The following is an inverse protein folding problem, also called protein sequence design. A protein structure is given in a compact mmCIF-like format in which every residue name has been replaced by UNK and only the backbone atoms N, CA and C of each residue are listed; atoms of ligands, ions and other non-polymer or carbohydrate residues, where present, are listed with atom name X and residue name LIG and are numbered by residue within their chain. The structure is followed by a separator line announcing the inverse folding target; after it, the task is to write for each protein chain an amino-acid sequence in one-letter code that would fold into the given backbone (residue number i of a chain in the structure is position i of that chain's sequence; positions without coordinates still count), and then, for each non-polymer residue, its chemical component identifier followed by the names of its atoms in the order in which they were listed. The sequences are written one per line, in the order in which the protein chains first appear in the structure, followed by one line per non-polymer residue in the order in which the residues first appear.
data_IF_109089576998
#
_entry.id   IF_109089576998
#
_cell.length_a   1.000
_cell.length_b   1.000
_cell.length_c   1.000
_cell.angle_alpha   90.00
_cell.angle_beta   90.00
_cell.angle_gamma   90.00
#
_symmetry.space_group_name_H-M   'P 1'
#
loop_
_entity.id
_entity.type
_entity.pdbx_description
1 polymer ?
#
# COMPACT_ATOMS: atom_id res chain seq x y z
N UNK A 1 63.00 -10.86 -14.36
CA UNK A 1 61.58 -10.79 -15.36
C UNK A 1 60.41 -10.17 -14.60
N UNK A 2 60.35 -8.77 -14.87
CA UNK A 2 59.36 -8.03 -13.79
C UNK A 2 58.06 -8.58 -15.06
N UNK A 3 56.74 -8.89 -14.51
CA UNK A 3 55.72 -8.94 -14.93
C UNK A 3 54.52 -7.66 -14.65
N UNK A 4 55.17 -6.79 -15.52
CA UNK A 4 54.05 -5.61 -15.21
C UNK A 4 52.85 -5.49 -15.55
N UNK A 5 51.92 -5.41 -14.87
CA UNK A 5 50.18 -5.35 -15.12
C UNK A 5 50.35 -3.92 -15.93
N UNK A 6 49.13 -4.06 -16.72
CA UNK A 6 49.14 -2.51 -17.76
C UNK A 6 48.12 -1.61 -16.50
N UNK A 7 48.40 -0.88 -16.49
CA UNK A 7 47.80 0.59 -15.62
C UNK A 7 46.78 0.75 -16.93
N UNK A 8 45.60 0.84 -16.15
CA UNK A 8 44.42 0.98 -17.17
C UNK A 8 44.04 2.90 -17.13
N UNK A 9 44.32 3.35 -18.17
CA UNK A 9 44.24 4.39 -18.31
C UNK A 9 43.07 5.42 -17.85
N UNK A 10 42.57 6.31 -16.98
CA UNK A 10 41.27 6.88 -16.61
C UNK A 10 40.12 6.64 -17.20
N UNK A 11 40.40 7.09 -18.92
CA UNK A 11 39.51 7.16 -19.52
C UNK A 11 38.58 5.72 -19.51
N UNK A 12 39.24 4.77 -19.68
CA UNK A 12 38.89 3.59 -19.79
C UNK A 12 37.97 2.80 -18.49
N UNK A 13 38.52 3.25 -17.30
CA UNK A 13 37.59 3.14 -15.65
C UNK A 13 36.47 3.72 -15.75
N UNK A 14 36.68 5.25 -16.35
CA UNK A 14 34.85 5.80 -16.70
C UNK A 14 34.29 5.23 -17.43
N UNK A 15 34.79 4.39 -18.40
CA UNK A 15 33.67 3.99 -19.32
C UNK A 15 33.35 2.35 -18.40
N UNK A 16 33.90 1.85 -18.20
CA UNK A 16 33.74 0.87 -17.10
C UNK A 16 32.88 0.82 -16.10
N UNK A 17 32.56 1.70 -15.51
CA UNK A 17 32.09 2.16 -14.43
C UNK A 17 30.44 2.76 -15.03
N UNK A 18 30.44 3.45 -15.97
CA UNK A 18 29.21 4.12 -16.46
C UNK A 18 28.54 2.84 -17.03
N UNK A 19 29.20 1.88 -17.87
CA UNK A 19 28.44 1.07 -18.47
C UNK A 19 28.06 -0.17 -17.02
N UNK A 20 28.85 -0.04 -16.66
CA UNK A 20 28.21 -1.11 -14.73
C UNK A 20 27.41 -0.24 -14.38
N UNK A 21 27.09 0.52 -14.29
CA UNK A 21 25.98 1.10 -13.37
C UNK A 21 24.89 1.37 -13.98
N UNK A 22 25.06 1.21 -15.86
CA UNK A 22 23.83 0.71 -16.70
C UNK A 22 23.22 -0.20 -16.58
N UNK A 23 24.19 -1.12 -16.45
CA UNK A 23 23.59 -2.82 -16.43
C UNK A 23 23.14 -2.99 -14.69
N UNK A 24 23.79 -2.41 -14.18
CA UNK A 24 23.05 -2.72 -12.64
C UNK A 24 21.73 -2.10 -12.63
N UNK A 25 21.16 -1.25 -13.00
CA UNK A 25 20.02 -0.09 -12.94
C UNK A 25 19.05 -1.28 -14.10
N UNK A 26 19.43 -1.89 -15.62
CA UNK A 26 18.81 -2.20 -16.39
C UNK A 26 18.38 -3.69 -15.82
N UNK A 27 19.19 -4.09 -14.90
CA UNK A 27 18.87 -5.51 -13.94
C UNK A 27 17.96 -5.41 -13.17
N UNK A 28 17.90 -4.12 -12.13
CA UNK A 28 17.24 -4.10 -10.82
C UNK A 28 15.82 -3.64 -11.70
N UNK A 29 15.53 -2.64 -13.16
CA UNK A 29 14.55 -1.86 -13.45
C UNK A 29 13.32 -3.52 -14.16
N UNK A 30 14.44 -4.53 -14.70
CA UNK A 30 13.73 -6.00 -15.21
C UNK A 30 13.24 -6.48 -13.71
N UNK A 31 14.09 -6.44 -12.66
CA UNK A 31 13.30 -7.23 -11.66
C UNK A 31 12.76 -6.45 -10.93
N UNK A 32 12.42 -4.77 -10.72
CA UNK A 32 10.93 -4.42 -10.29
C UNK A 32 9.88 -4.34 -11.15
N UNK A 33 10.11 -4.95 -12.26
CA UNK A 33 9.25 -5.18 -13.59
C UNK A 33 8.71 -6.59 -13.32
N UNK A 34 9.00 -7.50 -13.21
CA UNK A 34 8.89 -8.69 -12.56
C UNK A 34 8.25 -8.54 -11.19
N UNK A 35 8.42 -8.34 -10.48
CA UNK A 35 7.70 -8.40 -9.16
C UNK A 35 6.37 -7.20 -9.56
N UNK A 36 6.32 -6.19 -10.14
CA UNK A 36 5.06 -5.63 -10.09
C UNK A 36 4.13 -6.36 -11.25
N UNK A 37 4.10 -7.18 -11.64
CA UNK A 37 3.94 -8.44 -12.69
C UNK A 37 3.25 -9.22 -11.79
N UNK A 38 3.75 -9.87 -11.05
CA UNK A 38 3.03 -10.62 -10.10
C UNK A 38 2.48 -10.11 -8.81
N UNK A 39 2.48 -8.47 -8.60
CA UNK A 39 1.67 -8.41 -7.91
C UNK A 39 0.56 -7.80 -8.45
N UNK A 40 0.51 -7.40 -10.03
CA UNK A 40 -1.36 -6.81 -10.80
C UNK A 40 -1.53 -8.22 -11.12
N UNK A 41 -0.93 -9.73 -11.38
CA UNK A 41 -1.34 -10.67 -11.66
C UNK A 41 -1.94 -11.41 -10.43
N UNK A 42 -1.60 -11.31 -8.91
CA UNK A 42 -2.39 -11.32 -8.23
C UNK A 42 -3.36 -10.73 -7.93
N UNK A 43 -3.60 -9.32 -7.80
CA UNK A 43 -4.91 -8.63 -7.79
C UNK A 43 -6.00 -9.22 -8.95
N UNK A 44 -5.22 -9.63 -10.02
CA UNK A 44 -5.99 -9.68 -11.05
C UNK A 44 -6.99 -11.76 -10.44
N UNK A 45 -6.19 -12.40 -10.14
CA UNK A 45 -6.67 -13.40 -9.65
C UNK A 45 -7.65 -13.51 -8.15
N UNK A 46 -7.28 -13.14 -7.69
CA UNK A 46 -8.22 -12.44 -6.29
C UNK A 46 -9.36 -11.74 -6.45
N UNK A 47 -9.25 -10.99 -7.29
CA UNK A 47 -10.57 -10.28 -8.24
C UNK A 47 -11.58 -11.24 -8.72
N UNK A 48 -11.12 -12.25 -9.11
CA UNK A 48 -11.26 -13.17 -9.90
C UNK A 48 -12.04 -14.48 -9.20
N UNK A 49 -11.60 -14.83 -7.99
CA UNK A 49 -11.56 -16.09 -6.70
C UNK A 49 -12.40 -15.39 -6.13
N UNK A 50 -12.43 -14.33 -5.89
CA UNK A 50 -13.07 -13.92 -4.25
C UNK A 50 -12.38 -13.74 -3.21
N UNK A 51 -11.03 -14.45 -3.08
CA UNK A 51 -10.38 -15.05 -1.83
C UNK A 51 -9.09 -14.44 -1.27
N UNK A 52 -8.27 -14.27 -0.38
CA UNK A 52 -7.21 -14.79 -0.27
C UNK A 52 -6.24 -15.43 -0.36
N UNK A 53 -6.64 -16.96 -1.38
CA UNK A 53 -5.80 -17.93 -1.28
C UNK A 53 -5.72 -18.36 -2.52
N UNK A 54 -4.74 -17.63 -3.62
CA UNK A 54 -4.78 -17.32 -5.12
C UNK A 54 -3.61 -18.76 -5.37
N UNK A 55 -3.84 -19.21 -6.09
CA UNK A 55 -2.76 -20.56 -6.14
C UNK A 55 -1.81 -19.68 -7.29
N UNK A 56 -0.23 -20.21 -6.66
CA UNK A 56 0.93 -20.12 -7.41
C UNK A 56 0.84 -19.63 -9.18
N UNK A 57 -0.07 -21.01 -9.18
CA UNK A 57 -0.07 -21.62 -10.39
C UNK A 57 -0.32 -20.95 -12.00
N UNK A 58 -2.14 -20.00 -10.81
CA UNK A 58 -2.99 -19.27 -11.25
C UNK A 58 -2.02 -17.96 -11.39
N UNK A 59 -1.36 -17.49 -10.48
CA UNK A 59 -0.74 -16.60 -10.46
C UNK A 59 0.25 -15.78 -11.95
N UNK A 60 1.16 -17.26 -11.64
CA UNK A 60 2.40 -17.65 -12.92
C UNK A 60 1.57 -17.12 -13.93
N UNK A 61 0.42 -18.04 -14.14
CA UNK A 61 0.11 -18.04 -15.50
C UNK A 61 -0.48 -16.74 -15.98
N UNK A 62 -1.34 -15.95 -15.24
CA UNK A 62 -1.68 -14.46 -15.15
C UNK A 62 -0.69 -13.51 -15.30
N UNK A 63 0.50 -13.66 -14.98
CA UNK A 63 1.48 -12.85 -14.90
C UNK A 63 2.45 -12.79 -16.22
N UNK A 64 2.37 -14.10 -16.82
CA UNK A 64 3.48 -14.62 -18.10
C UNK A 64 4.80 -14.69 -17.63
N UNK A 65 5.20 -14.96 -16.11
CA UNK A 65 5.87 -15.49 -15.44
C UNK A 65 6.42 -17.34 -15.12
N UNK A 66 7.46 -17.44 -14.96
CA UNK A 66 7.56 -18.85 -14.71
C UNK A 66 7.20 -19.04 -13.50
N UNK A 67 7.36 -20.24 -12.60
CA UNK A 67 7.37 -21.14 -11.21
C UNK A 67 8.81 -20.30 -10.88
N UNK A 68 10.04 -20.68 -11.93
CA UNK A 68 11.19 -20.51 -11.49
C UNK A 68 11.65 -18.76 -11.36
N UNK A 69 11.14 -17.73 -12.01
CA UNK A 69 10.69 -16.59 -11.56
C UNK A 69 10.32 -15.78 -10.78
N UNK A 70 8.94 -16.35 -9.90
CA UNK A 70 8.27 -16.65 -8.61
C UNK A 70 9.07 -16.67 -7.57
N UNK A 71 10.03 -18.05 -7.64
CA UNK A 71 10.48 -18.30 -6.79
C UNK A 71 11.84 -17.37 -6.09
N UNK A 72 12.15 -16.92 -7.53
CA UNK A 72 13.42 -15.83 -7.47
C UNK A 72 12.97 -14.36 -6.59
N UNK A 73 11.51 -13.91 -6.36
CA UNK A 73 11.17 -13.23 -6.05
C UNK A 73 10.46 -13.18 -4.91
N UNK A 74 9.65 -14.30 -4.70
CA UNK A 74 9.30 -14.30 -3.54
C UNK A 74 9.48 -15.73 -2.77
N UNK A 75 10.03 -16.09 -1.57
CA UNK A 75 10.12 -17.59 -0.90
C UNK A 75 8.84 -18.10 -0.66
N UNK A 76 7.72 -17.40 -0.27
CA UNK A 76 6.42 -17.99 -0.39
C UNK A 76 4.91 -17.41 -0.47
N UNK A 77 4.41 -18.02 -1.06
CA UNK A 77 2.67 -16.90 -1.13
C UNK A 77 2.49 -15.97 -0.65
N UNK A 78 2.32 -16.24 0.68
CA UNK A 78 2.18 -15.13 1.92
C UNK A 78 3.39 -14.09 1.87
N UNK A 79 4.79 -13.79 1.86
CA UNK A 79 5.57 -12.99 1.38
C UNK A 79 5.13 -12.28 -0.30
N UNK A 80 4.20 -12.94 -1.40
CA UNK A 80 3.81 -12.11 -2.26
C UNK A 80 2.65 -11.18 -1.76
N UNK A 81 1.69 -11.87 -0.69
CA UNK A 81 0.77 -11.55 -0.20
C UNK A 81 0.73 -10.07 0.53
N UNK A 82 1.65 -10.39 1.01
CA UNK A 82 1.95 -8.72 2.02
C UNK A 82 3.18 -8.23 1.03
N UNK A 83 3.28 -7.95 0.22
CA UNK A 83 3.46 -7.54 -0.88
C UNK A 83 2.71 -6.60 -1.89
N UNK A 84 1.43 -7.23 -1.85
CA UNK A 84 0.13 -6.52 -2.42
C UNK A 84 -0.05 -6.02 -1.58
N UNK A 85 -0.75 -6.17 -0.17
CA UNK A 85 -0.75 -5.54 0.72
C UNK A 85 0.03 -4.01 1.07
N UNK A 86 1.11 -4.11 0.87
CA UNK A 86 1.97 -3.13 1.31
C UNK A 86 1.91 -2.26 -0.07
N UNK A 87 1.85 -2.96 -1.27
CA UNK A 87 1.28 -1.98 -2.55
C UNK A 87 -0.22 -0.96 -2.75
N UNK A 88 -1.10 -1.82 -1.72
CA UNK A 88 -2.51 -1.50 -1.69
C UNK A 88 -2.55 -0.15 -0.63
N UNK A 89 -1.76 -0.53 0.42
CA UNK A 89 -1.58 0.73 1.65
C UNK A 89 -0.58 2.14 1.30
N UNK A 90 0.03 1.69 0.06
CA UNK A 90 0.82 3.10 -0.44
C UNK A 90 0.57 3.49 -1.27
N UNK A 91 -0.53 3.03 -2.13
CA UNK A 91 -1.70 3.46 -3.09
C UNK A 91 -2.54 4.38 -2.53
N UNK A 92 -3.20 3.91 -1.14
CA UNK A 92 -3.86 4.45 -0.22
C UNK A 92 -3.26 5.41 0.18
N UNK A 93 -2.31 5.36 0.72
CA UNK A 93 -1.30 6.47 1.05
C UNK A 93 -1.14 7.83 0.25
N UNK A 94 -0.49 7.33 -0.66
CA UNK A 94 -0.28 8.56 -1.80
C UNK A 94 -1.84 9.17 -2.31
N UNK A 95 -2.70 8.59 -2.21
CA UNK A 95 -4.17 9.45 -2.49
C UNK A 95 -4.41 10.05 -1.48
N UNK A 96 -4.47 10.05 -0.24
CA UNK A 96 -4.56 10.46 1.05
C UNK A 96 -3.88 11.86 1.17
N UNK A 97 -2.84 11.19 0.84
CA UNK A 97 -1.57 12.44 1.05
C UNK A 97 -2.46 14.05 -0.44
N UNK A 98 -2.31 13.07 -1.69
CA UNK A 98 -3.29 14.02 -2.05
C UNK A 98 -3.97 15.19 -2.11
N UNK A 99 -4.94 14.28 -1.49
CA UNK A 99 -6.60 14.96 -0.95
C UNK A 99 -6.38 15.82 0.17
N UNK A 100 -5.35 15.44 1.06
CA UNK A 100 -5.13 16.17 2.49
C UNK A 100 -4.44 17.80 1.75
N UNK A 101 -3.56 17.10 0.47
CA UNK A 101 -2.55 18.83 0.40
C UNK A 101 -3.88 19.84 -0.65
N UNK A 102 -4.99 19.59 -0.63
CA UNK A 102 -5.96 20.17 -1.38
C UNK A 102 -6.81 21.19 -0.32
N UNK A 103 -7.05 20.08 0.87
CA UNK A 103 -7.01 21.17 2.09
C UNK A 103 -6.66 21.86 2.94
N UNK A 104 -6.72 22.80 3.55
CA UNK A 104 -6.60 24.01 4.73
C UNK A 104 -5.59 23.00 6.10
N UNK A 105 -4.42 23.43 6.56
CA UNK A 105 -4.60 22.46 7.84
C UNK A 105 -5.72 22.50 8.75
N UNK A 106 -5.35 21.05 9.61
CA UNK A 106 -6.30 21.02 10.61
C UNK A 106 -7.60 20.38 10.58
N UNK A 107 -8.46 20.66 10.91
CA UNK A 107 -9.85 20.32 10.31
C UNK A 107 -10.01 19.58 9.11
N UNK A 108 -9.89 20.73 8.26
CA UNK A 108 -10.39 19.83 6.74
C UNK A 108 -9.53 18.93 6.41
N UNK A 109 -8.22 18.76 6.80
CA UNK A 109 -7.12 17.98 6.58
C UNK A 109 -7.75 16.55 7.01
N UNK A 110 -7.97 16.52 8.28
CA UNK A 110 -8.80 15.36 9.08
C UNK A 110 -9.86 14.85 8.01
N UNK A 111 -11.05 15.63 7.72
CA UNK A 111 -12.07 15.42 7.05
C UNK A 111 -11.70 14.87 5.92
N UNK A 112 -10.77 15.42 4.88
CA UNK A 112 -10.47 15.41 3.68
C UNK A 112 -9.70 13.47 4.31
N UNK A 113 -8.93 13.48 5.27
CA UNK A 113 -8.64 11.99 5.78
C UNK A 113 -9.93 10.68 5.61
N UNK A 114 -10.62 11.18 6.34
CA UNK A 114 -11.85 9.93 6.97
C UNK A 114 -12.44 10.09 5.40
N UNK A 115 -12.74 10.91 4.65
CA UNK A 115 -13.34 10.75 3.27
C UNK A 115 -12.77 10.13 2.82
N UNK A 116 -11.63 10.05 2.26
CA UNK A 116 -10.75 9.38 1.08
C UNK A 116 -10.84 8.29 1.90
N UNK A 117 -10.59 7.61 2.90
CA UNK A 117 -10.57 6.11 3.67
C UNK A 117 -12.24 5.70 2.93
N UNK A 118 -13.45 6.44 3.72
CA UNK A 118 -14.64 5.77 2.63
C UNK A 118 -14.43 6.15 1.50
N UNK A 119 -14.06 6.68 0.58
CA UNK A 119 -14.32 6.57 -0.74
C UNK A 119 -13.80 5.02 -1.43
N UNK A 120 -12.68 4.42 -0.69
CA UNK A 120 -12.07 3.25 -1.02
C UNK A 120 -13.46 2.08 -0.96
N UNK A 121 -14.45 2.44 -0.36
CA UNK A 121 -15.60 1.45 -0.31
C UNK A 121 -16.44 1.30 -1.51
N UNK A 122 -16.50 3.23 -1.73
CA UNK A 122 -17.70 3.67 -2.81
C UNK A 122 -16.76 3.26 -4.07
N UNK A 123 -15.48 3.24 -4.37
CA UNK A 123 -14.78 2.99 -5.70
C UNK A 123 -15.04 1.81 -6.07
N UNK A 124 -15.12 1.35 -7.30
CA UNK A 124 -15.70 -0.23 -7.37
C UNK A 124 -14.59 -0.73 -7.22
N UNK A 125 -13.29 0.16 -8.39
CA UNK A 125 -11.88 -1.00 -8.50
C UNK A 125 -11.14 -1.09 -7.39
N UNK A 126 -11.31 0.37 -6.50
CA UNK A 126 -10.64 0.10 -4.65
C UNK A 126 -11.12 -0.84 -3.89
N UNK A 127 -12.74 -1.19 -3.96
CA UNK A 127 -13.20 -1.82 -3.31
C UNK A 127 -13.10 -3.31 -3.79
N UNK A 128 -13.00 -3.45 -4.89
CA UNK A 128 -13.05 -4.96 -5.76
C UNK A 128 -10.94 -5.58 -5.24
N UNK A 129 -10.16 -4.73 -5.54
CA UNK A 129 -8.80 -5.03 -5.03
C UNK A 129 -8.75 -5.23 -3.31
N UNK A 130 -9.41 -4.56 -2.76
CA UNK A 130 -9.87 -4.54 -1.28
C UNK A 130 -10.23 -5.45 -0.68
N UNK A 131 -11.41 -6.06 -1.00
CA UNK A 131 -12.57 -7.26 -0.19
C UNK A 131 -11.86 -8.32 -0.33
N UNK A 132 -10.58 -9.07 -1.10
CA UNK A 132 -9.96 -10.38 -0.28
C UNK A 132 -9.52 -10.05 0.86
N UNK A 133 -8.78 -8.60 1.18
CA UNK A 133 -8.24 -8.12 2.81
C UNK A 133 -9.32 -8.24 3.71
N UNK A 134 -10.11 -7.41 3.15
CA UNK A 134 -11.15 -6.91 4.22
C UNK A 134 -12.15 -8.35 4.93
N UNK A 135 -12.24 -9.57 4.17
CA UNK A 135 -13.20 -10.80 4.17
C UNK A 135 -12.01 -11.35 5.31
N UNK A 136 -10.60 -11.88 4.61
CA UNK A 136 -9.94 -12.66 5.00
C UNK A 136 -8.69 -12.03 5.71
N UNK A 137 -8.21 -11.04 6.00
CA UNK A 137 -7.04 -10.50 6.16
C UNK A 137 -6.59 -10.25 7.20
N UNK A 138 -7.43 -10.69 8.14
CA UNK A 138 -7.05 -10.85 9.77
C UNK A 138 -5.96 -12.21 10.14
N UNK A 139 -6.08 -13.69 9.05
CA UNK A 139 -4.97 -14.60 8.99
C UNK A 139 -3.60 -13.92 8.83
N UNK A 140 -3.18 -12.80 8.12
CA UNK A 140 -2.08 -12.47 7.24
C UNK A 140 -1.74 -11.68 8.58
N UNK A 141 -2.44 -10.86 9.42
CA UNK A 141 -2.32 -9.59 10.18
C UNK A 141 -2.21 -10.52 11.22
N UNK A 142 -2.33 -11.80 11.78
CA UNK A 142 -2.34 -12.59 13.14
C UNK A 142 -0.14 -13.12 12.82
N UNK A 143 -0.34 -13.47 11.19
CA UNK A 143 0.63 -14.48 11.04
C UNK A 143 2.20 -13.41 10.76
N UNK A 144 1.82 -12.09 10.05
CA UNK A 144 2.97 -11.13 10.29
C UNK A 144 2.72 -9.78 11.29
N UNK A 145 2.56 -9.78 12.44
CA UNK A 145 1.93 -8.87 13.04
C UNK A 145 2.82 -7.56 12.92
N UNK A 146 4.06 -7.31 12.91
CA UNK A 146 4.91 -6.17 12.62
C UNK A 146 4.52 -5.57 11.21
N UNK A 147 4.62 -6.19 10.19
CA UNK A 147 4.34 -6.10 9.07
C UNK A 147 2.71 -5.11 8.79
N UNK A 148 1.98 -6.01 9.62
CA UNK A 148 0.60 -5.42 9.40
C UNK A 148 0.77 -3.95 10.60
N UNK A 149 1.61 -3.82 11.54
CA UNK A 149 1.19 -2.47 12.29
C UNK A 149 2.48 -1.40 11.40
N UNK A 150 3.16 -1.76 11.22
CA UNK A 150 4.06 -0.51 10.18
C UNK A 150 3.43 -0.35 8.85
N UNK A 151 1.96 -1.22 7.74
CA UNK A 151 1.37 -0.92 7.11
C UNK A 151 0.27 0.24 7.48
N UNK A 152 -0.21 -0.18 9.16
CA UNK A 152 -1.19 0.36 9.44
C UNK A 152 -0.63 1.95 10.21
N UNK A 153 1.10 2.36 9.62
CA UNK A 153 1.54 3.27 10.99
C UNK A 153 1.37 4.32 9.30
N UNK A 154 2.13 3.82 9.09
CA UNK A 154 2.19 4.67 7.15
C UNK A 154 0.62 5.02 6.80
N UNK A 155 -0.76 4.61 7.69
CA UNK A 155 -1.86 5.37 6.67
C UNK A 155 -2.31 5.88 7.84
N UNK A 156 -1.61 6.10 9.16
CA UNK A 156 -2.16 6.92 10.23
C UNK A 156 -0.98 7.84 10.49
N UNK A 157 0.00 8.25 9.75
CA UNK A 157 1.56 8.90 9.75
C UNK A 157 0.56 10.41 9.45
N UNK A 158 0.10 10.44 8.36
CA UNK A 158 -0.55 11.47 7.34
C UNK A 158 -1.41 12.39 8.21
N UNK A 159 -2.66 11.69 8.87
CA UNK A 159 -3.46 11.97 9.97
C UNK A 159 -2.95 12.44 11.21
N UNK A 160 -2.09 12.10 11.86
CA UNK A 160 -1.54 12.61 13.14
C UNK A 160 -0.96 14.10 13.15
N UNK A 161 -0.32 14.76 11.92
CA UNK A 161 0.12 16.21 12.04
C UNK A 161 -1.52 16.95 11.64
N UNK A 162 -2.33 16.27 10.89
CA UNK A 162 -3.80 16.71 10.77
C UNK A 162 -4.65 17.06 11.93
N UNK A 163 -4.24 16.37 13.06
CA UNK A 163 -5.40 16.29 14.25
C UNK A 163 -4.59 16.98 15.06
N UNK A 164 -3.11 16.66 15.34
CA UNK A 164 -2.51 17.87 16.11
C UNK A 164 -2.67 18.97 15.58
N UNK A 165 -2.91 19.91 14.17
CA UNK A 165 -3.06 21.17 13.65
C UNK A 165 -4.57 21.50 14.30
N UNK A 166 -5.13 20.40 14.32
CA UNK A 166 -6.57 20.44 14.67
C UNK A 166 -6.83 20.68 16.24
N UNK A 167 -5.76 20.47 16.87
CA UNK A 167 -6.05 20.79 18.84
C UNK A 167 -6.69 19.39 19.37
N UNK A 168 -6.33 17.95 18.79
CA UNK A 168 -6.52 16.84 19.27
C UNK A 168 -5.27 16.50 19.74
N UNK A 169 -5.45 15.19 20.73
CA UNK A 169 -4.28 14.60 21.20
C UNK A 169 -3.47 13.49 19.73
N UNK A 170 -2.70 14.27 19.93
CA UNK A 170 -1.91 13.23 18.66
C UNK A 170 -1.51 11.39 18.85
N UNK A 171 -1.24 11.59 19.95
CA UNK A 171 -0.57 9.97 21.04
C UNK A 171 -1.98 9.52 20.60
N UNK A 172 -3.16 9.71 21.02
CA UNK A 172 -4.69 8.92 21.24
C UNK A 172 -5.81 8.76 19.70
N UNK A 173 -5.70 10.47 19.26
CA UNK A 173 -6.65 10.41 18.34
C UNK A 173 -6.96 9.79 16.97
N UNK A 174 -5.59 10.51 16.21
CA UNK A 174 -5.62 9.46 14.74
C UNK A 174 -5.71 7.75 14.98
N UNK A 175 -5.14 7.11 16.20
CA UNK A 175 -5.50 5.73 15.66
C UNK A 175 -7.22 5.30 16.28
N UNK A 176 -7.93 5.91 16.74
CA UNK A 176 -8.82 6.27 17.09
C UNK A 176 -9.75 6.85 15.94
N UNK A 177 -9.83 7.79 15.10
CA UNK A 177 -10.02 7.87 13.77
C UNK A 177 -9.72 6.77 12.87
N UNK A 178 -8.77 6.41 12.62
CA UNK A 178 -8.08 5.64 11.85
C UNK A 178 -9.26 3.86 12.22
N UNK A 179 -9.36 3.95 13.05
CA UNK A 179 -10.43 2.80 13.51
C UNK A 179 -11.47 2.41 13.23
N UNK A 180 -12.10 4.11 13.50
CA UNK A 180 -13.70 4.20 12.87
C UNK A 180 -13.68 4.02 11.12
N UNK A 181 -12.78 5.34 10.63
CA UNK A 181 -12.94 5.07 9.28
C UNK A 181 -12.67 3.50 8.63
N UNK A 182 -11.24 3.10 9.18
CA UNK A 182 -11.09 2.33 8.18
C UNK A 182 -12.07 0.83 8.54
N UNK A 183 -12.25 0.63 9.94
CA UNK A 183 -13.05 -0.31 10.21
C UNK A 183 -14.63 -0.30 9.83
N UNK A 184 -14.83 0.81 9.14
CA UNK A 184 -16.62 1.39 8.32
C UNK A 184 -15.69 0.82 7.10
N UNK A 185 -15.13 1.11 6.12
CA UNK A 185 -14.74 1.16 5.26
C UNK A 185 -14.43 -0.37 4.78
N UNK A 186 -13.59 -0.88 5.70
CA UNK A 186 -13.58 -2.66 5.64
C UNK A 186 -14.58 -2.91 5.82
N UNK A 187 -15.61 -3.38 6.67
CA UNK A 187 -16.83 -3.84 6.99
C UNK A 187 -17.60 -3.30 5.30
N UNK A 188 -18.20 -2.35 4.65
CA UNK A 188 -18.87 -1.61 3.84
C UNK A 188 -18.41 -3.06 2.83
N UNK A 189 -16.84 -2.74 2.40
CA UNK A 189 -16.37 -3.76 1.18
C UNK A 189 -16.56 -4.86 1.49
N UNK A 190 -16.60 -5.35 2.54
CA UNK A 190 -16.56 -6.85 3.24
C UNK A 190 -18.44 -7.36 2.93
N UNK A 191 -19.34 -6.80 3.04
CA UNK A 191 -20.55 -7.03 2.69
C UNK A 191 -21.11 -6.28 1.23
N UNK A 192 -19.84 -5.35 0.42
CA UNK A 192 -20.28 -4.98 -0.44
C UNK A 192 -21.65 -3.98 -0.37
N UNK A 193 -21.37 -3.24 0.68
CA UNK A 193 -22.38 -2.32 0.83
C UNK A 193 -21.47 -0.67 0.34
N UNK A 194 -22.11 0.64 -0.08
CA UNK A 194 -21.32 2.01 -0.19
C UNK A 194 -21.79 2.49 1.13
N UNK A 195 -21.18 3.41 1.85
CA UNK A 195 -21.37 4.48 3.02
C UNK A 195 -22.43 5.89 2.07
N UNK A 196 -23.20 5.91 2.71
CA UNK A 196 -23.92 7.49 1.69
C UNK A 196 -22.95 8.33 2.18
N UNK A 197 -23.41 9.16 1.59
CA UNK A 197 -22.87 10.94 1.87
C UNK A 197 -23.56 11.17 3.00
N UNK A 198 -24.62 10.49 3.73
CA UNK A 198 -24.74 11.30 5.08
C UNK A 198 -24.69 10.44 6.51
N UNK A 199 -24.26 9.11 5.55
CA UNK A 199 -23.23 8.30 6.59
C UNK A 199 -21.77 8.99 6.94
N UNK A 200 -21.29 9.29 5.70
CA UNK A 200 -19.84 9.70 5.85
C UNK A 200 -19.58 11.19 6.50
N UNK A 201 -20.85 12.10 6.00
CA UNK A 201 -20.65 13.35 6.88
C UNK A 201 -20.91 13.33 8.35
N UNK A 202 -21.76 12.49 8.87
CA UNK A 202 -21.87 11.99 10.24
C UNK A 202 -20.61 11.12 11.04
N UNK A 203 -20.23 10.61 10.56
CA UNK A 203 -18.80 9.68 10.89
C UNK A 203 -17.74 11.25 10.88
N UNK A 204 -17.65 11.68 10.16
CA UNK A 204 -16.59 13.48 9.68
C UNK A 204 -17.17 13.78 11.39
N UNK A 205 -18.31 14.57 11.00
CA UNK A 205 -18.33 15.08 12.13
C UNK A 205 -18.61 14.53 13.77
N UNK A 206 -18.83 13.58 13.94
CA UNK A 206 -18.69 12.86 15.08
C UNK A 206 -16.81 12.70 15.59
N UNK A 207 -16.29 12.61 14.53
CA UNK A 207 -14.45 12.91 14.45
C UNK A 207 -14.20 13.94 15.34
N UNK A 208 -14.45 14.90 14.25
CA UNK A 208 -14.00 15.69 14.32
C UNK A 208 -14.74 17.21 16.27
N UNK A 209 -15.94 16.24 16.21
CA UNK A 209 -16.46 16.81 17.30
C UNK A 209 -15.50 15.96 18.73
N UNK A 210 -14.89 14.79 18.41
CA UNK A 210 -14.05 14.09 19.32
C UNK A 210 -12.83 14.62 19.75
N UNK A 211 -12.27 15.63 18.63
CA UNK A 211 -11.18 16.36 18.79
C UNK A 211 -11.33 17.49 19.37
N UNK A 212 -12.76 18.23 19.67
CA UNK A 212 -13.03 19.25 19.73
C UNK A 212 -12.53 20.44 18.40
N UNK A 213 -13.01 19.95 17.76
CA UNK A 213 -12.32 20.43 16.35
C UNK A 213 -14.06 21.34 15.45
N UNK A 214 -15.01 21.15 16.01
CA UNK A 214 -16.48 20.92 15.42
C UNK A 214 -16.72 22.61 15.76
#
# INVERSE_FOLDING_TARGET
MGNSVPTLTPAVEGIERSVAARTLRDRSDAYAEEVRRLVDATYAVMRRTGGMDPRVADIVAESGLSNQAFYRHFRSKDELLLAVLDDGQRRLVSYLQTRMARAEPGAPRVQAWIEGVLEQARNVDAAANTKPFAVDGARLAERFPEEHARSRDLVVEPLRAAVEDAGGDPAFDPDAIYDLAMGRATDAIARGERPSREEVAHLVGFALRAIGAA
#
